data_IF_774303438657
#
_entry.id   IF_774303438657
#
_cell.length_a   1.000
_cell.length_b   1.000
_cell.length_c   1.000
_cell.angle_alpha   90.00
_cell.angle_beta   90.00
_cell.angle_gamma   90.00
#
_symmetry.space_group_name_H-M   'P 1'
#
loop_
_entity.id
_entity.type
_entity.pdbx_description
1 polymer ?
#
# COMPACT_ATOMS: atom_id res chain seq x y z
N UNK A 1 -3.23 22.92 -0.75
CA UNK A 1 -2.10 21.42 -0.63
C UNK A 1 -2.04 20.55 -0.03
N UNK A 2 -3.26 19.70 1.15
CA UNK A 2 -3.01 19.16 2.02
C UNK A 2 -4.08 17.66 2.16
N UNK A 3 -4.97 17.55 0.60
CA UNK A 3 -5.68 16.26 0.67
C UNK A 3 -5.49 15.19 0.13
N UNK A 4 -3.97 15.50 -1.16
CA UNK A 4 -3.15 14.44 -1.79
C UNK A 4 -2.77 13.47 -0.99
N UNK A 5 -2.04 13.57 0.11
CA UNK A 5 -1.14 12.94 1.07
C UNK A 5 -2.15 11.91 2.27
N UNK A 6 -3.65 12.09 2.34
CA UNK A 6 -4.16 10.86 3.27
C UNK A 6 -4.28 9.76 2.59
N UNK A 7 -4.95 9.77 1.13
CA UNK A 7 -5.57 8.44 0.65
C UNK A 7 -4.29 8.08 0.13
N UNK A 8 -2.97 8.66 0.04
CA UNK A 8 -1.57 8.03 -0.54
C UNK A 8 -0.94 7.27 0.50
N UNK A 9 -1.35 7.91 1.90
CA UNK A 9 -0.56 7.33 2.97
C UNK A 9 -1.43 5.99 3.53
N UNK A 10 -2.80 6.17 3.39
CA UNK A 10 -3.21 5.22 3.84
C UNK A 10 -3.30 3.83 2.69
N UNK A 11 -2.84 4.02 1.72
CA UNK A 11 -3.00 3.49 0.35
C UNK A 11 -1.30 2.63 0.26
N UNK A 12 -0.09 3.13 0.91
CA UNK A 12 1.26 3.03 0.85
C UNK A 12 1.37 1.99 2.40
N UNK A 13 0.61 2.11 3.11
CA UNK A 13 0.28 1.48 4.64
C UNK A 13 0.89 0.15 4.64
N UNK A 14 -0.41 -0.42 4.03
CA UNK A 14 -0.49 -2.38 4.49
C UNK A 14 0.73 -2.63 3.17
N UNK A 15 1.34 -2.01 2.23
CA UNK A 15 2.38 -2.43 1.76
C UNK A 15 4.08 -1.95 2.08
N UNK A 16 3.72 -1.20 3.17
CA UNK A 16 4.70 -0.38 3.69
C UNK A 16 5.44 -1.35 4.95
N UNK A 17 4.43 -1.95 5.72
CA UNK A 17 4.18 -2.71 7.08
C UNK A 17 4.52 -4.19 6.69
N UNK A 18 4.13 -4.66 5.21
CA UNK A 18 4.13 -5.85 5.05
C UNK A 18 5.78 -5.92 4.54
N UNK A 19 6.39 -4.66 3.41
CA UNK A 19 7.77 -5.03 3.77
C UNK A 19 9.00 -5.03 4.31
N UNK A 20 8.67 -4.30 5.82
CA UNK A 20 9.02 -3.71 6.75
C UNK A 20 9.26 -5.41 7.63
N UNK A 21 7.51 -6.03 7.66
CA UNK A 21 7.83 -7.71 8.48
C UNK A 21 8.25 -8.64 7.39
N UNK A 22 8.69 -8.75 5.74
CA UNK A 22 9.42 -9.39 5.15
C UNK A 22 10.50 -8.93 5.78
N UNK A 23 11.29 -8.08 5.73
CA UNK A 23 12.38 -7.37 5.96
C UNK A 23 13.36 -8.01 7.27
N UNK A 24 12.70 -8.22 8.50
CA UNK A 24 12.88 -8.23 9.65
C UNK A 24 12.50 -9.78 9.83
N UNK A 25 11.59 -10.33 9.08
CA UNK A 25 11.34 -12.57 9.02
C UNK A 25 12.36 -12.89 8.40
N UNK A 26 13.54 -12.16 7.00
CA UNK A 26 14.59 -12.51 6.52
C UNK A 26 15.70 -12.78 7.51
N UNK A 27 15.59 -11.19 7.87
CA UNK A 27 17.07 -11.31 9.05
C UNK A 27 16.72 -11.92 10.42
N UNK A 28 15.72 -12.51 10.82
CA UNK A 28 15.61 -13.58 11.71
C UNK A 28 15.62 -14.83 11.75
N UNK A 29 15.61 -14.70 10.17
CA UNK A 29 15.45 -16.51 9.64
C UNK A 29 17.16 -16.88 8.88
N UNK A 30 17.86 -15.56 8.78
CA UNK A 30 19.48 -15.85 8.96
C UNK A 30 20.39 -15.65 9.60
N UNK A 31 20.37 -15.27 10.81
CA UNK A 31 20.62 -14.66 12.18
C UNK A 31 21.71 -16.29 12.14
N UNK A 32 20.65 -17.10 12.66
CA UNK A 32 21.42 -18.53 13.02
C UNK A 32 22.65 -19.07 11.83
N UNK A 33 22.47 -18.44 10.32
CA UNK A 33 23.83 -19.19 9.21
C UNK A 33 24.81 -18.14 10.21
N UNK A 34 24.67 -17.14 10.85
CA UNK A 34 25.93 -16.38 11.40
C UNK A 34 26.16 -16.85 13.09
N UNK A 35 25.86 -17.92 13.33
CA UNK A 35 26.30 -17.90 14.57
C UNK A 35 25.26 -17.80 15.98
N UNK A 36 23.81 -16.72 15.25
CA UNK A 36 23.61 -16.32 16.51
C UNK A 36 22.35 -17.13 16.89
N UNK A 37 21.94 -18.09 17.30
CA UNK A 37 20.79 -18.91 17.40
C UNK A 37 20.16 -18.40 18.90
N UNK A 38 18.99 -17.55 19.09
CA UNK A 38 18.77 -17.41 20.28
C UNK A 38 17.05 -18.09 20.80
N UNK A 39 16.76 -18.90 19.95
CA UNK A 39 15.32 -19.89 20.02
C UNK A 39 15.15 -20.95 19.31
N UNK A 40 15.07 -21.84 19.93
CA UNK A 40 14.89 -23.11 18.93
C UNK A 40 13.48 -22.72 17.90
N UNK A 41 13.88 -23.58 16.75
CA UNK A 41 12.97 -23.00 15.45
C UNK A 41 12.66 -21.77 15.27
N UNK A 42 14.19 -20.68 15.53
CA UNK A 42 14.69 -19.48 14.73
C UNK A 42 14.28 -18.90 13.53
N UNK A 43 15.26 -20.01 13.02
CA UNK A 43 14.45 -20.32 11.25
C UNK A 43 13.27 -20.00 10.89
N UNK A 44 12.26 -21.17 11.02
CA UNK A 44 11.28 -21.25 11.07
C UNK A 44 10.01 -19.88 11.31
N UNK A 45 10.31 -19.32 12.95
CA UNK A 45 9.45 -18.52 13.17
C UNK A 45 9.81 -16.73 11.96
N UNK A 46 11.18 -17.08 11.77
CA UNK A 46 11.88 -16.32 10.86
C UNK A 46 11.06 -15.93 9.06
N UNK A 47 10.80 -17.37 8.50
CA UNK A 47 10.19 -17.54 7.89
C UNK A 47 8.53 -17.45 7.69
N UNK A 48 8.37 -17.66 8.96
CA UNK A 48 6.60 -17.30 8.92
C UNK A 48 6.37 -15.78 9.27
N UNK A 49 7.23 -15.14 9.78
CA UNK A 49 6.87 -13.39 10.02
C UNK A 49 7.23 -12.99 8.51
N UNK A 50 8.55 -13.84 7.46
CA UNK A 50 8.18 -12.93 6.56
C UNK A 50 6.68 -13.16 5.70
N UNK A 51 6.19 -15.08 5.63
CA UNK A 51 5.43 -15.42 5.19
C UNK A 51 3.86 -14.31 5.01
N UNK A 52 4.09 -13.69 6.44
CA UNK A 52 2.80 -12.59 6.93
C UNK A 52 3.00 -11.93 6.10
N UNK A 53 3.83 -10.82 6.27
CA UNK A 53 4.52 -9.73 5.62
C UNK A 53 4.37 -9.87 4.00
N UNK A 54 4.51 -10.97 3.03
CA UNK A 54 3.89 -11.20 2.14
C UNK A 54 2.70 -11.05 1.62
N UNK A 55 1.80 -11.37 2.54
CA UNK A 55 0.10 -11.65 2.77
C UNK A 55 -0.11 -10.29 2.62
N UNK A 56 0.65 -9.49 3.65
CA UNK A 56 -0.23 -8.01 4.16
C UNK A 56 0.23 -7.02 2.34
N UNK A 57 1.75 -7.49 1.86
CA UNK A 57 2.16 -6.75 0.43
C UNK A 57 0.79 -6.72 -0.38
N UNK A 58 0.06 -8.47 -0.72
CA UNK A 58 -0.96 -8.99 -1.52
C UNK A 58 -1.92 -8.66 -0.90
N UNK A 59 -2.56 -8.15 -0.20
CA UNK A 59 -3.63 -7.74 0.38
C UNK A 59 -3.66 -6.43 0.36
N UNK A 60 -2.78 -5.54 0.57
CA UNK A 60 -2.03 -3.98 -0.20
C UNK A 60 -2.24 -3.75 -1.40
N UNK A 61 -1.94 -4.92 -2.33
CA UNK A 61 -2.34 -4.57 -3.79
C UNK A 61 -3.42 -4.43 -4.62
N UNK A 62 -3.81 -5.99 -3.85
CA UNK A 62 -5.28 -6.12 -3.98
C UNK A 62 -6.37 -5.12 -3.95
N UNK A 63 -6.28 -4.60 -2.70
CA UNK A 63 -7.15 -3.30 -2.31
C UNK A 63 -6.79 -2.16 -2.90
N UNK A 64 -5.67 -1.76 -3.50
CA UNK A 64 -4.84 -0.68 -4.20
C UNK A 64 -5.45 -0.76 -5.70
N UNK A 65 -5.61 -2.48 -6.06
CA UNK A 65 -5.71 -2.27 -7.53
C UNK A 65 -7.48 -1.48 -7.76
N UNK A 66 -8.42 -2.33 -6.69
CA UNK A 66 -9.63 -1.93 -6.45
C UNK A 66 -10.43 -0.56 -6.57
N UNK A 67 -8.86 0.32 -6.68
CA UNK A 67 -9.36 1.81 -6.23
C UNK A 67 -8.72 2.55 -7.59
N UNK A 68 -7.69 1.74 -8.36
CA UNK A 68 -7.17 2.63 -9.34
C UNK A 68 -7.93 2.76 -10.49
N UNK A 69 -8.93 1.48 -10.59
CA UNK A 69 -9.80 1.77 -11.70
C UNK A 69 -11.01 2.91 -11.13
N UNK A 70 -11.10 3.60 -10.50
CA UNK A 70 -11.82 4.84 -10.05
C UNK A 70 -11.07 6.17 -10.44
N UNK A 71 -10.00 6.14 -10.63
CA UNK A 71 -9.14 7.82 -10.88
C UNK A 71 -8.87 7.56 -12.49
N UNK A 72 -8.71 6.02 -12.84
CA UNK A 72 -8.10 6.18 -14.26
C UNK A 72 -9.49 6.71 -15.62
N UNK A 73 -10.75 6.37 -15.08
CA UNK A 73 -12.01 6.77 -15.70
C UNK A 73 -11.33 8.29 -16.23
N UNK A 74 -11.55 8.11 -18.04
CA UNK A 74 -11.34 9.55 -17.71
C UNK A 74 -12.42 10.32 -17.85
N UNK A 75 -12.23 11.45 -16.44
CA UNK A 75 -13.32 12.53 -16.57
C UNK A 75 -14.05 13.08 -17.64
N UNK A 76 -15.41 12.13 -18.15
CA UNK A 76 -16.09 12.69 -18.76
C UNK A 76 -16.20 14.27 -18.87
N UNK A 77 -15.45 14.98 -19.43
CA UNK A 77 -15.34 16.41 -19.01
C UNK A 77 -16.99 17.16 -20.26
N UNK A 78 -18.22 16.11 -20.88
CA UNK A 78 -19.24 16.01 -21.35
C UNK A 78 -20.29 16.08 -20.45
N UNK A 79 -19.99 16.09 -18.97
CA UNK A 79 -21.28 16.61 -18.07
C UNK A 79 -21.45 18.33 -17.94
N UNK A 80 -22.55 18.67 -18.70
CA UNK A 80 -22.80 19.89 -19.06
C UNK A 80 -23.33 20.65 -17.82
N UNK A 81 -22.18 20.92 -16.88
CA UNK A 81 -22.30 21.88 -15.68
C UNK A 81 -21.47 23.10 -15.17
N UNK A 82 -21.55 23.65 -16.91
CA UNK A 82 -20.96 24.89 -16.59
C UNK A 82 -22.79 25.63 -16.52
N UNK A 83 -22.61 26.73 -15.62
CA UNK A 83 -23.58 27.28 -16.15
C UNK A 83 -23.70 28.07 -16.62
N UNK A 84 -24.74 29.37 -17.70
CA UNK A 84 -24.59 29.76 -18.83
C UNK A 84 -24.31 30.94 -18.39
N UNK A 85 -23.15 31.70 -19.23
CA UNK A 85 -22.64 33.48 -18.62
C UNK A 85 -23.92 34.17 -18.68
N UNK A 86 -23.25 35.08 -17.67
CA UNK A 86 -24.40 35.97 -17.08
C UNK A 86 -24.93 36.81 -18.25
N UNK A 87 -25.62 37.45 -18.47
CA UNK A 87 -26.34 38.19 -19.45
C UNK A 87 -25.06 40.01 -19.58
N UNK A 88 -25.65 40.47 -20.62
CA UNK A 88 -24.64 41.45 -20.66
C UNK A 88 -24.91 42.92 -20.06
N UNK A 89 -24.37 43.46 -19.24
CA UNK A 89 -25.35 44.34 -18.45
C UNK A 89 -25.60 45.52 -19.69
N UNK A 90 -26.46 46.07 -19.50
CA UNK A 90 -27.12 47.53 -20.18
C UNK A 90 -26.73 48.55 -20.07
#
# INVERSE_FOLDING_TARGET
MSYLTWREYVRSGPVCLGALLVIAGAVIALLPGMGYDFVEYQVIIGAVVAVVGLILILAGFFLTAKKRDSVTRPVDTRQDDTPPPPPPPD
#
